data_IF_886488671999
#
_entry.id   IF_886488671999
#
_cell.length_a   1.000
_cell.length_b   1.000
_cell.length_c   1.000
_cell.angle_alpha   90.00
_cell.angle_beta   90.00
_cell.angle_gamma   90.00
#
_symmetry.space_group_name_H-M   'P 1'
#
loop_
_entity.id
_entity.type
_entity.pdbx_description
1 polymer ?
#
# COMPACT_ATOMS: atom_id res chain seq x y z
N UNK A 1 -11.91 -6.69 29.21
CA UNK A 1 -10.43 -5.34 28.92
C UNK A 1 -10.46 -4.92 27.34
N UNK A 2 -9.81 -6.48 26.94
CA UNK A 2 -9.40 -6.22 25.42
C UNK A 2 -10.34 -5.45 24.34
N UNK A 3 -11.57 -5.71 24.44
CA UNK A 3 -12.79 -4.50 23.92
C UNK A 3 -12.45 -3.09 24.12
N UNK A 4 -12.47 -2.84 25.21
CA UNK A 4 -12.37 -1.33 25.54
C UNK A 4 -10.86 -0.81 25.13
N UNK A 5 -9.88 -1.51 24.88
CA UNK A 5 -9.28 -1.15 24.37
C UNK A 5 -9.07 -1.03 22.57
N UNK A 6 -9.73 -1.79 22.36
CA UNK A 6 -9.95 -2.47 20.92
C UNK A 6 -11.02 -0.81 19.87
N UNK A 7 -11.87 -0.23 21.24
CA UNK A 7 -12.82 1.09 20.80
C UNK A 7 -12.33 2.15 21.00
N UNK A 8 -10.90 1.79 21.83
CA UNK A 8 -10.21 3.17 22.35
C UNK A 8 -9.10 3.18 20.68
N UNK A 9 -8.69 2.37 20.18
CA UNK A 9 -8.03 1.85 19.44
C UNK A 9 -8.85 2.55 17.68
N UNK A 10 -10.20 2.23 17.88
CA UNK A 10 -11.15 2.42 16.81
C UNK A 10 -11.46 3.90 16.77
N UNK A 11 -11.84 4.23 18.05
CA UNK A 11 -12.54 5.33 17.77
C UNK A 11 -11.85 6.87 18.41
N UNK A 12 -10.67 6.79 18.92
CA UNK A 12 -9.97 7.77 19.93
C UNK A 12 -8.73 7.55 19.01
N UNK A 13 -8.10 7.01 18.63
CA UNK A 13 -6.52 6.75 17.85
C UNK A 13 -7.13 6.53 16.33
N UNK A 14 -8.15 6.60 16.23
CA UNK A 14 -8.72 5.95 14.13
C UNK A 14 -7.77 5.42 13.41
N UNK A 15 -7.58 3.94 14.44
CA UNK A 15 -6.77 3.50 13.40
C UNK A 15 -7.52 2.04 12.58
N UNK A 16 -7.41 1.59 11.64
CA UNK A 16 -7.69 1.07 10.04
C UNK A 16 -8.43 -0.11 11.36
N UNK A 17 -9.78 -0.81 10.94
CA UNK A 17 -10.61 -1.79 11.24
C UNK A 17 -9.69 -3.05 10.76
N UNK A 18 -8.65 -3.25 9.83
CA UNK A 18 -7.84 -4.12 10.08
C UNK A 18 -6.81 -4.22 11.07
N UNK A 19 -6.38 -3.03 11.30
CA UNK A 19 -5.56 -2.98 12.18
C UNK A 19 -5.88 -3.48 13.65
N UNK A 20 -7.15 -2.90 13.61
CA UNK A 20 -8.24 -3.32 14.82
C UNK A 20 -8.23 -4.90 15.55
N UNK A 21 -9.02 -5.22 14.35
CA UNK A 21 -9.17 -7.06 14.35
C UNK A 21 -7.66 -7.73 14.35
N UNK A 22 -6.58 -6.98 13.74
CA UNK A 22 -4.98 -8.02 13.94
C UNK A 22 -4.45 -8.19 15.76
N UNK A 23 -4.97 -6.52 16.03
CA UNK A 23 -4.46 -6.36 17.44
C UNK A 23 -5.45 -7.36 18.29
N UNK A 24 -6.93 -7.55 18.15
CA UNK A 24 -7.58 -8.21 18.83
C UNK A 24 -7.33 -9.32 18.44
N UNK A 25 -7.56 -10.02 17.73
CA UNK A 25 -6.70 -11.64 17.43
C UNK A 25 -5.56 -11.74 18.03
N UNK A 26 -4.15 -11.21 18.16
CA UNK A 26 -3.12 -10.90 18.90
C UNK A 26 -3.25 -10.88 20.44
N UNK A 27 -3.87 -10.03 20.80
CA UNK A 27 -4.30 -10.13 21.87
C UNK A 27 -5.43 -11.42 22.57
N UNK A 28 -6.10 -11.82 22.08
CA UNK A 28 -7.10 -12.95 22.04
C UNK A 28 -5.67 -14.39 22.08
N UNK A 29 -5.20 -14.41 20.86
CA UNK A 29 -3.78 -15.37 21.43
C UNK A 29 -2.84 -15.21 22.81
N UNK A 30 -2.69 -14.19 23.20
CA UNK A 30 -1.96 -13.64 24.28
C UNK A 30 -3.14 -14.49 25.42
N UNK A 31 -4.50 -13.98 25.82
CA UNK A 31 -4.97 -14.67 26.63
C UNK A 31 -5.65 -16.09 26.74
N UNK A 32 -5.10 -16.65 25.21
CA UNK A 32 -5.84 -18.07 25.45
C UNK A 32 -4.45 -18.83 26.05
N UNK A 33 -3.46 -18.53 26.11
CA UNK A 33 -2.49 -18.98 26.59
C UNK A 33 -2.60 -18.75 28.50
N UNK A 34 -3.06 -17.99 28.59
CA UNK A 34 -3.30 -17.44 30.29
C UNK A 34 -5.03 -17.89 30.76
N UNK A 35 -5.43 -19.05 29.84
CA UNK A 35 -6.27 -19.86 30.42
C UNK A 35 -8.02 -19.47 29.47
N UNK A 36 -8.15 -18.28 28.33
CA UNK A 36 -9.28 -17.58 27.90
C UNK A 36 -9.17 -16.52 27.91
N UNK A 37 -10.20 -15.67 27.30
CA UNK A 37 -10.57 -14.00 27.67
C UNK A 37 -11.01 -13.83 28.29
N UNK A 38 -11.86 -15.00 28.76
CA UNK A 38 -12.87 -14.47 30.05
C UNK A 38 -12.25 -14.23 31.87
N UNK A 39 -10.87 -15.56 31.47
CA UNK A 39 -10.14 -15.60 32.92
C UNK A 39 -8.83 -14.93 33.25
N UNK A 40 -8.70 -14.06 31.44
CA UNK A 40 -7.34 -13.24 31.64
C UNK A 40 -7.62 -11.59 32.13
N UNK A 41 -6.96 -12.23 33.30
CA UNK A 41 -6.58 -10.66 34.05
C UNK A 41 -5.32 -10.19 33.81
N UNK A 42 -4.93 -8.84 33.27
CA UNK A 42 -3.92 -8.69 32.89
C UNK A 42 -2.98 -8.26 33.98
N UNK A 43 -3.57 -7.51 35.00
CA UNK A 43 -3.00 -7.75 36.29
C UNK A 43 -2.32 -8.75 36.70
N UNK A 44 -2.42 -9.81 36.74
CA UNK A 44 -1.86 -11.09 37.09
C UNK A 44 -0.62 -11.61 36.23
N UNK A 45 -0.92 -11.46 35.50
CA UNK A 45 0.00 -11.52 34.18
C UNK A 45 1.78 -11.13 34.12
N UNK A 46 2.45 -11.79 33.69
CA UNK A 46 3.84 -11.41 34.59
C UNK A 46 4.76 -11.18 32.78
N UNK A 47 6.09 -10.75 33.31
CA UNK A 47 7.31 -10.88 31.67
C UNK A 47 7.19 -12.22 31.54
N UNK A 48 7.45 -13.21 32.86
CA UNK A 48 7.50 -14.75 32.14
C UNK A 48 6.39 -15.47 31.45
N UNK A 49 5.50 -15.00 31.62
CA UNK A 49 4.24 -15.52 30.65
C UNK A 49 4.46 -15.00 29.21
N UNK A 50 5.01 -13.25 28.89
CA UNK A 50 5.40 -12.73 27.43
C UNK A 50 6.45 -13.71 27.03
N UNK A 51 7.54 -13.94 27.66
CA UNK A 51 8.58 -15.06 27.04
C UNK A 51 8.57 -16.32 26.74
N UNK A 52 7.31 -16.81 27.23
CA UNK A 52 6.72 -18.12 27.06
C UNK A 52 6.00 -18.51 25.80
N UNK A 53 4.63 -17.24 25.87
CA UNK A 53 4.24 -16.54 24.87
C UNK A 53 5.03 -16.99 23.39
N UNK A 54 6.05 -15.71 23.26
CA UNK A 54 7.44 -15.95 22.51
C UNK A 54 8.00 -16.99 22.36
N UNK A 55 8.53 -17.92 23.27
CA UNK A 55 8.75 -19.28 22.96
C UNK A 55 8.17 -20.00 22.17
N UNK A 56 6.23 -20.34 22.71
CA UNK A 56 5.18 -20.98 22.24
C UNK A 56 5.56 -20.62 20.85
N UNK A 57 5.09 -19.22 20.69
CA UNK A 57 5.01 -18.87 18.79
C UNK A 57 6.28 -19.44 18.15
N UNK A 58 7.52 -19.42 18.19
CA UNK A 58 8.68 -19.95 17.74
C UNK A 58 8.36 -21.53 17.29
N UNK A 59 8.05 -22.00 18.55
CA UNK A 59 8.05 -23.64 18.59
C UNK A 59 6.74 -23.87 17.41
N UNK A 60 5.97 -23.35 17.31
CA UNK A 60 4.63 -23.23 16.23
C UNK A 60 5.32 -22.63 15.06
N UNK A 61 6.59 -22.60 14.76
CA UNK A 61 7.37 -22.18 13.23
C UNK A 61 6.44 -20.50 12.88
N UNK A 62 6.11 -19.78 13.54
CA UNK A 62 5.68 -18.40 13.75
C UNK A 62 7.42 -17.47 13.21
N UNK A 63 7.19 -17.12 12.32
CA UNK A 63 8.50 -16.24 11.40
C UNK A 63 8.58 -15.02 12.73
N UNK A 64 9.94 -15.19 13.05
CA UNK A 64 10.54 -13.60 13.92
C UNK A 64 9.65 -12.05 13.96
N UNK A 65 9.56 -11.91 12.65
CA UNK A 65 8.64 -10.87 12.10
C UNK A 65 7.11 -10.51 12.68
N UNK A 66 6.55 -11.85 12.33
CA UNK A 66 5.15 -11.96 13.18
C UNK A 66 5.50 -12.22 14.55
N UNK A 67 5.72 -12.67 15.16
CA UNK A 67 6.21 -13.00 16.82
C UNK A 67 6.48 -11.21 17.32
N UNK A 68 7.25 -10.33 16.25
CA UNK A 68 7.37 -9.22 16.36
C UNK A 68 6.57 -8.15 16.87
N UNK A 69 5.50 -8.15 16.10
CA UNK A 69 4.17 -7.55 15.16
C UNK A 69 3.45 -7.85 16.58
N UNK A 70 3.17 -8.77 16.86
CA UNK A 70 1.96 -9.66 18.21
C UNK A 70 2.77 -9.11 19.46
N UNK A 71 4.09 -8.96 19.82
CA UNK A 71 4.35 -8.42 20.56
C UNK A 71 4.10 -6.67 21.07
N UNK A 72 4.02 -6.02 19.75
CA UNK A 72 3.86 -4.87 19.24
C UNK A 72 2.50 -4.54 19.72
N UNK A 73 1.47 -5.28 19.67
CA UNK A 73 0.25 -5.17 19.92
C UNK A 73 0.24 -5.18 21.14
N UNK A 74 0.38 -5.79 22.08
CA UNK A 74 0.78 -6.42 23.75
C UNK A 74 1.29 -5.02 24.43
N UNK A 75 2.57 -4.69 24.18
CA UNK A 75 2.81 -3.35 24.42
C UNK A 75 1.82 -2.17 24.13
N UNK A 76 1.65 -1.82 23.01
CA UNK A 76 0.01 -1.34 23.14
C UNK A 76 -0.62 -1.01 23.82
N UNK A 77 -1.03 -2.74 24.33
CA UNK A 77 -2.37 -2.99 25.00
C UNK A 77 -1.89 -2.51 26.57
N UNK A 78 -0.69 -2.97 27.08
CA UNK A 78 -0.26 -2.29 28.35
C UNK A 78 -0.10 -0.98 28.82
N UNK A 79 0.85 -0.27 27.94
CA UNK A 79 0.56 0.96 27.39
C UNK A 79 -0.68 1.80 28.07
N UNK A 80 -1.90 0.92 27.25
CA UNK A 80 -2.98 1.72 27.37
C UNK A 80 -3.53 1.58 28.73
N UNK A 81 -3.25 -0.04 29.41
CA UNK A 81 -3.83 -0.15 30.50
C UNK A 81 -3.30 0.97 31.63
N UNK A 82 -1.54 0.82 31.92
CA UNK A 82 -1.13 1.75 32.61
C UNK A 82 -1.74 3.21 32.58
N UNK A 83 -2.05 3.72 31.67
CA UNK A 83 -2.48 4.96 31.38
C UNK A 83 -3.71 5.19 31.64
N UNK A 84 -4.56 4.18 31.58
CA UNK A 84 -6.24 4.33 32.75
C UNK A 84 -5.93 3.51 33.85
N UNK A 85 -4.45 3.36 34.15
CA UNK A 85 -4.55 2.95 36.31
C UNK A 85 -5.02 1.35 36.28
N UNK A 86 -5.17 0.42 35.38
CA UNK A 86 -5.96 -0.85 35.24
C UNK A 86 -4.73 -1.34 35.64
N UNK A 87 -3.41 -1.79 35.05
CA UNK A 87 -2.22 -2.31 35.85
C UNK A 87 -1.22 -1.56 36.01
N UNK A 88 -0.39 -1.94 37.59
CA UNK A 88 0.62 -1.27 37.76
C UNK A 88 2.08 -0.64 37.30
N UNK A 89 2.38 -1.89 36.32
CA UNK A 89 3.42 -2.26 35.48
C UNK A 89 3.06 -2.34 33.97
N UNK A 90 3.72 -2.26 33.18
CA UNK A 90 4.18 -2.83 32.28
C UNK A 90 5.09 -4.31 31.45
N UNK A 91 4.07 -5.23 31.91
CA UNK A 91 4.90 -6.65 31.46
C UNK A 91 5.42 -6.87 30.44
N UNK A 92 5.86 -6.30 29.33
CA UNK A 92 6.31 -6.31 28.31
C UNK A 92 7.75 -5.41 28.24
N UNK A 93 8.25 -4.57 29.03
CA UNK A 93 9.21 -3.82 29.76
C UNK A 93 10.00 -4.54 29.67
N UNK A 94 11.09 -4.30 28.84
CA UNK A 94 12.21 -5.05 29.09
C UNK A 94 12.24 -6.66 28.23
N UNK A 95 11.21 -7.31 27.75
CA UNK A 95 11.39 -8.09 26.42
C UNK A 95 11.91 -7.93 25.59
N UNK A 96 12.89 -8.35 24.93
CA UNK A 96 13.63 -8.26 23.55
C UNK A 96 13.03 -9.18 22.72
N UNK A 97 12.39 -8.46 21.69
CA UNK A 97 12.22 -9.23 20.64
C UNK A 97 12.82 -9.78 19.18
N UNK A 98 12.58 -11.32 19.16
CA UNK A 98 13.31 -11.81 18.14
C UNK A 98 14.19 -10.75 17.34
N UNK A 99 15.32 -11.28 16.78
CA UNK A 99 16.00 -10.71 15.74
C UNK A 99 15.20 -10.87 14.12
N UNK A 100 15.28 -10.17 13.19
CA UNK A 100 14.39 -10.51 12.40
C UNK A 100 15.88 -10.12 11.23
N UNK A 101 15.42 -10.75 10.59
CA UNK A 101 16.56 -10.46 9.17
C UNK A 101 16.26 -9.14 8.43
N UNK A 102 16.72 -8.30 7.85
CA UNK A 102 16.27 -7.10 7.28
C UNK A 102 16.99 -7.37 5.64
N UNK A 103 15.82 -8.66 4.69
CA UNK A 103 16.33 -8.25 3.61
C UNK A 103 16.64 -7.22 2.73
N UNK A 104 17.59 -7.22 2.09
CA UNK A 104 18.18 -5.90 1.14
C UNK A 104 16.86 -5.08 0.89
N UNK A 105 16.44 -4.17 0.54
CA UNK A 105 15.23 -3.73 -0.42
C UNK A 105 15.79 -4.29 -1.97
N UNK A 106 14.57 -4.68 -2.90
CA UNK A 106 14.75 -5.34 -4.13
C UNK A 106 13.92 -4.15 -4.39
N UNK A 107 14.17 -4.03 -6.35
CA UNK A 107 13.53 -3.50 -6.53
C UNK A 107 13.46 -3.90 -8.17
N UNK A 108 12.49 -3.51 -9.53
CA UNK A 108 13.10 -3.52 -11.09
C UNK A 108 13.51 -2.93 -11.29
N UNK A 109 14.44 -4.00 -12.28
CA UNK A 109 15.24 -2.90 -13.14
C UNK A 109 14.75 -2.18 -14.05
N UNK A 110 15.19 -1.28 -15.05
CA UNK A 110 14.34 -0.17 -16.03
C UNK A 110 14.08 -1.24 -16.93
N UNK A 111 14.97 -2.05 -17.59
CA UNK A 111 14.88 -2.47 -18.97
C UNK A 111 13.60 -4.32 -18.28
N UNK A 112 13.15 -4.19 -16.90
CA UNK A 112 12.47 -5.08 -16.62
C UNK A 112 10.83 -4.01 -16.60
N UNK A 113 10.76 -2.92 -16.53
CA UNK A 113 9.64 -2.28 -16.46
C UNK A 113 9.51 -1.72 -18.02
N UNK A 114 10.58 -1.54 -18.71
CA UNK A 114 10.18 -1.88 -20.18
C UNK A 114 10.18 -2.43 -21.01
N UNK A 115 10.30 -3.83 -20.36
CA UNK A 115 9.78 -5.22 -21.44
C UNK A 115 8.31 -5.05 -20.79
N UNK A 116 8.13 -4.70 -19.60
CA UNK A 116 6.35 -5.18 -18.69
C UNK A 116 5.79 -4.25 -19.96
N UNK A 117 5.68 -3.26 -20.02
CA UNK A 117 5.31 -2.22 -20.58
C UNK A 117 4.70 -2.60 -22.41
N UNK A 118 6.49 -3.27 -23.02
CA UNK A 118 6.40 -3.76 -24.62
C UNK A 118 5.28 -4.90 -24.40
N UNK A 119 5.22 -5.80 -23.43
CA UNK A 119 4.62 -6.79 -23.27
C UNK A 119 2.85 -6.38 -23.59
N UNK A 120 2.73 -5.70 -22.57
CA UNK A 120 0.98 -4.86 -22.13
C UNK A 120 0.68 -3.83 -23.29
N UNK A 121 1.40 -3.06 -24.19
CA UNK A 121 1.14 -2.39 -25.34
C UNK A 121 1.03 -3.53 -26.43
N UNK A 122 1.99 -4.41 -26.58
CA UNK A 122 1.72 -5.58 -27.35
C UNK A 122 0.22 -6.56 -27.54
N UNK A 123 0.24 -6.90 -26.23
CA UNK A 123 -1.10 -7.56 -25.76
C UNK A 123 -1.79 -6.91 -26.17
N UNK A 124 -2.13 -5.55 -25.75
CA UNK A 124 -3.24 -4.36 -26.17
C UNK A 124 -3.62 -4.75 -27.97
N UNK A 125 -2.61 -4.37 -28.40
CA UNK A 125 -2.43 -4.17 -30.24
C UNK A 125 -3.29 -5.84 -30.70
N UNK A 126 -2.54 -6.26 -30.19
CA UNK A 126 -3.11 -8.04 -30.25
C UNK A 126 -4.06 -8.42 -30.47
N UNK A 127 -4.95 -7.68 -29.23
CA UNK A 127 -6.03 -8.02 -29.14
C UNK A 127 -7.13 -7.06 -29.73
N UNK A 128 -6.76 -5.90 -30.30
CA UNK A 128 -7.51 -4.79 -31.22
C UNK A 128 -7.51 -5.27 -33.07
N UNK A 129 -6.19 -6.07 -33.01
CA UNK A 129 -6.11 -6.35 -34.39
C UNK A 129 -6.57 -7.84 -34.54
N UNK A 130 -7.04 -8.56 -33.93
CA UNK A 130 -7.38 -10.16 -34.00
C UNK A 130 -8.62 -10.18 -35.18
N UNK A 131 -8.22 -11.10 -36.23
CA UNK A 131 -8.54 -11.63 -37.37
C UNK A 131 -10.05 -11.74 -37.59
N UNK A 132 -10.35 -12.87 -36.68
CA UNK A 132 -11.94 -13.45 -36.16
C UNK A 132 -12.66 -12.91 -35.38
N UNK A 133 -12.45 -11.98 -34.94
CA UNK A 133 -13.78 -11.69 -34.11
C UNK A 133 -13.59 -9.74 -33.54
N UNK A 134 -14.52 -9.20 -33.41
CA UNK A 134 -14.51 -7.93 -32.95
C UNK A 134 -13.66 -8.28 -31.18
N UNK A 135 -12.57 -7.85 -30.42
CA UNK A 135 -12.30 -8.05 -28.82
C UNK A 135 -13.28 -7.63 -28.44
N UNK A 136 -13.68 -8.18 -27.34
CA UNK A 136 -14.48 -7.96 -26.27
C UNK A 136 -14.27 -6.32 -25.49
N UNK A 137 -15.04 -5.56 -25.45
CA UNK A 137 -14.83 -4.48 -25.49
C UNK A 137 -14.48 -4.81 -23.84
N UNK A 138 -15.04 -5.60 -22.93
CA UNK A 138 -14.38 -5.90 -21.77
C UNK A 138 -12.93 -5.98 -21.60
N UNK A 139 -12.50 -7.32 -22.48
CA UNK A 139 -10.96 -7.37 -22.54
C UNK A 139 -10.01 -6.10 -22.56
N UNK A 140 -10.66 -5.45 -23.84
CA UNK A 140 -9.76 -4.27 -23.83
C UNK A 140 -9.92 -3.40 -22.62
N UNK A 141 -10.59 -3.21 -22.12
CA UNK A 141 -11.22 -2.34 -20.70
C UNK A 141 -10.45 -2.60 -20.09
N UNK A 142 -10.31 -4.14 -19.31
CA UNK A 142 -9.54 -5.31 -18.39
C UNK A 142 -7.98 -4.60 -18.78
N UNK A 143 -7.43 -4.48 -19.87
CA UNK A 143 -6.33 -5.07 -20.37
C UNK A 143 -5.92 -3.64 -20.42
N UNK A 144 -6.33 -2.47 -20.88
CA UNK A 144 -6.15 -1.13 -20.23
C UNK A 144 -5.96 -0.79 -19.05
N UNK A 145 -7.20 -0.88 -18.47
CA UNK A 145 -6.84 -0.70 -16.92
C UNK A 145 -5.26 -1.20 -16.61
N UNK A 146 -5.52 -2.52 -16.86
CA UNK A 146 -4.24 -3.28 -15.96
C UNK A 146 -2.49 -2.66 -15.77
N UNK A 147 -2.65 -2.31 -17.91
CA UNK A 147 -1.20 -1.71 -18.03
C UNK A 147 -1.20 -0.25 -17.24
N UNK A 148 -2.61 0.67 -16.92
CA UNK A 148 -2.63 1.47 -16.62
C UNK A 148 -2.15 1.62 -15.01
N UNK A 149 -2.47 0.94 -14.34
CA UNK A 149 -2.30 0.52 -12.80
C UNK A 149 -1.07 0.05 -12.93
N UNK A 150 0.42 -0.65 -13.63
CA UNK A 150 1.31 -0.74 -13.57
C UNK A 150 1.94 0.62 -13.96
N UNK A 151 1.74 1.46 -14.59
CA UNK A 151 2.42 2.67 -15.04
C UNK A 151 1.85 4.06 -14.00
N UNK A 152 0.51 3.68 -13.56
CA UNK A 152 0.33 4.66 -12.55
C UNK A 152 1.37 4.49 -10.89
N UNK A 153 1.63 2.87 -10.63
CA UNK A 153 2.57 2.58 -9.55
C UNK A 153 3.45 2.95 -9.76
N UNK A 154 4.48 2.79 -11.12
CA UNK A 154 5.33 2.83 -10.88
C UNK A 154 5.97 4.37 -11.12
N UNK A 155 5.34 4.91 -12.06
CA UNK A 155 5.50 6.84 -11.96
C UNK A 155 5.53 7.44 -11.11
N UNK A 156 4.44 7.34 -10.59
CA UNK A 156 3.69 8.13 -8.85
C UNK A 156 4.46 7.63 -7.43
N UNK A 157 4.78 6.38 -7.71
CA UNK A 157 5.36 5.55 -6.61
C UNK A 157 3.94 5.71 -5.17
N UNK A 158 3.00 5.61 -5.61
CA UNK A 158 1.56 5.55 -4.74
C UNK A 158 1.30 4.19 -3.90
N UNK A 159 0.60 4.40 -3.16
CA UNK A 159 0.76 3.07 -1.99
C UNK A 159 -0.55 2.07 -2.94
N UNK A 160 -0.90 1.05 -3.39
CA UNK A 160 -1.88 0.15 -3.36
C UNK A 160 -3.35 0.66 -2.78
N UNK A 161 -3.43 0.66 -1.45
CA UNK A 161 -4.13 1.65 -1.20
C UNK A 161 -5.24 2.62 -1.45
N UNK A 162 -3.79 3.94 -2.02
CA UNK A 162 -4.39 5.35 -2.47
C UNK A 162 -4.34 4.66 -3.93
N UNK A 163 -4.23 3.93 -5.16
CA UNK A 163 -3.86 3.62 -6.44
C UNK A 163 -5.74 3.37 -6.46
N UNK A 164 -6.26 2.73 -5.61
CA UNK A 164 -8.00 2.13 -5.65
C UNK A 164 -8.57 2.95 -5.39
N UNK A 165 -8.27 3.87 -4.12
CA UNK A 165 -8.70 5.15 -3.90
C UNK A 165 -8.92 6.58 -4.82
N UNK A 166 -8.41 6.49 -5.70
CA UNK A 166 -8.57 7.58 -6.21
C UNK A 166 -10.04 7.88 -7.31
N UNK A 167 -10.31 8.81 -7.31
CA UNK A 167 -11.41 9.25 -8.30
C UNK A 167 -11.25 9.85 -9.53
N UNK A 168 -12.00 10.31 -10.33
CA UNK A 168 -11.75 11.10 -11.29
C UNK A 168 -11.48 12.61 -11.00
N UNK A 169 -12.03 13.20 -10.17
CA UNK A 169 -11.60 14.41 -9.59
C UNK A 169 -10.96 14.80 -8.99
N UNK A 170 -10.03 13.17 -8.84
CA UNK A 170 -8.15 13.92 -8.02
C UNK A 170 -6.92 13.78 -9.02
N UNK A 171 -7.89 13.67 -10.42
CA UNK A 171 -6.61 13.68 -11.93
C UNK A 171 -6.88 15.31 -12.47
N UNK A 172 -5.64 16.08 -12.33
CA UNK A 172 -5.66 16.97 -13.16
C UNK A 172 -4.67 16.82 -14.63
N UNK A 173 -5.43 16.70 -15.46
CA UNK A 173 -4.53 16.03 -16.55
C UNK A 173 -3.91 17.36 -17.43
N UNK A 174 -4.55 18.49 -16.96
CA UNK A 174 -4.40 19.84 -17.68
C UNK A 174 -3.16 20.79 -16.83
N UNK A 175 -3.05 20.45 -15.54
CA UNK A 175 -2.00 20.51 -14.53
C UNK A 175 -1.17 19.58 -14.53
N UNK A 176 -1.45 18.43 -15.28
CA UNK A 176 -0.43 17.38 -15.36
C UNK A 176 0.20 16.65 -13.79
N UNK A 177 -1.27 16.64 -13.07
CA UNK A 177 -0.85 16.37 -11.59
C UNK A 177 -1.98 15.09 -10.99
N UNK A 178 -1.48 14.58 -9.60
CA UNK A 178 -2.93 13.84 -9.26
C UNK A 178 -2.70 14.34 -7.83
N UNK A 179 -3.82 14.20 -7.00
CA UNK A 179 -3.94 14.53 -5.84
C UNK A 179 -4.18 12.92 -5.24
N UNK A 180 -3.85 12.62 -4.21
CA UNK A 180 -2.81 11.27 -3.72
C UNK A 180 -3.33 11.58 -2.50
N UNK A 181 -4.62 10.75 -1.68
CA UNK A 181 -4.78 10.88 -0.03
C UNK A 181 -3.97 9.77 0.84
N UNK A 182 -3.46 10.24 1.31
CA UNK A 182 -2.97 9.33 2.46
C UNK A 182 -3.33 9.02 4.02
N UNK A 183 -2.97 8.11 4.38
CA UNK A 183 -3.44 7.73 6.05
C UNK A 183 -3.85 9.30 6.75
N UNK A 184 -4.79 8.97 7.11
CA UNK A 184 -5.65 10.37 7.87
C UNK A 184 -5.73 11.28 7.45
N UNK A 185 -6.21 11.32 6.13
CA UNK A 185 -6.95 12.07 4.80
C UNK A 185 -5.32 13.23 4.62
N UNK A 186 -4.27 12.97 4.92
CA UNK A 186 -3.54 13.94 4.20
C UNK A 186 -3.26 13.89 3.19
N UNK A 187 -3.40 14.72 2.06
CA UNK A 187 -2.90 15.36 0.91
C UNK A 187 -1.47 15.52 0.46
N UNK A 188 -1.34 14.63 -0.59
CA UNK A 188 -0.24 15.24 -1.39
C UNK A 188 -0.43 15.17 -3.18
N UNK A 189 0.17 16.74 -3.45
CA UNK A 189 0.27 16.10 -5.12
C UNK A 189 1.32 15.59 -5.71
N UNK A 190 1.23 14.66 -6.60
CA UNK A 190 1.75 14.09 -7.34
C UNK A 190 2.12 14.12 -8.58
N UNK A 191 3.11 15.22 -9.69
CA UNK A 191 3.30 14.92 -10.70
C UNK A 191 3.09 14.40 -11.56
N UNK A 192 2.69 14.28 -13.05
CA UNK A 192 2.60 13.22 -13.99
C UNK A 192 3.32 13.92 -15.23
N UNK A 193 4.33 12.50 -16.06
CA UNK A 193 4.63 13.08 -17.29
C UNK A 193 3.59 13.07 -18.27
N UNK A 194 4.39 13.56 -19.53
CA UNK A 194 2.90 13.17 -21.07
C UNK A 194 2.36 11.75 -21.23
N UNK A 195 3.31 10.83 -21.06
CA UNK A 195 2.85 9.78 -21.57
C UNK A 195 1.69 8.80 -20.27
N UNK A 196 2.34 9.13 -19.22
CA UNK A 196 1.01 8.85 -17.91
C UNK A 196 -0.61 9.77 -18.33
N UNK A 197 -0.20 10.95 -18.92
CA UNK A 197 -1.37 11.76 -19.10
C UNK A 197 -1.65 10.82 -19.82
N UNK A 198 -1.24 10.83 -21.49
CA UNK A 198 -1.95 9.43 -22.45
C UNK A 198 -2.91 8.76 -22.22
N UNK A 199 -2.13 7.78 -21.41
CA UNK A 199 -2.46 6.42 -20.91
C UNK A 199 -3.51 6.91 -19.94
N UNK A 200 -3.61 8.01 -19.12
CA UNK A 200 -4.86 7.74 -18.40
C UNK A 200 -6.13 8.41 -19.25
N UNK A 201 -6.05 9.45 -20.66
CA UNK A 201 -6.72 9.38 -21.18
C UNK A 201 -7.83 8.28 -21.90
N UNK A 202 -6.76 7.36 -22.80
CA UNK A 202 -6.83 6.65 -23.52
C UNK A 202 -7.87 5.53 -22.30
N UNK A 203 -7.34 5.29 -21.47
CA UNK A 203 -8.39 4.29 -20.43
C UNK A 203 -9.56 4.90 -20.29
N UNK A 204 -9.86 6.14 -20.04
CA UNK A 204 -10.71 6.98 -19.80
C UNK A 204 -12.17 6.70 -21.32
N UNK A 205 -11.04 6.58 -21.90
CA UNK A 205 -12.46 6.89 -23.47
C UNK A 205 -12.78 4.97 -23.39
N UNK A 206 -11.71 3.61 -23.19
CA UNK A 206 -12.13 2.67 -23.41
C UNK A 206 -13.24 2.20 -22.14
N UNK A 207 -12.85 3.06 -20.99
CA UNK A 207 -14.14 2.70 -19.59
C UNK A 207 -15.16 3.32 -19.92
N UNK A 208 -15.80 3.94 -20.79
CA UNK A 208 -17.11 4.16 -20.97
C UNK A 208 -17.95 2.81 -21.03
N UNK A 209 -18.89 3.37 -20.25
CA UNK A 209 -19.80 2.03 -19.88
C UNK A 209 -19.22 1.33 -18.72
N UNK A 210 -18.15 1.01 -18.21
CA UNK A 210 -17.67 0.48 -17.18
C UNK A 210 -17.52 1.42 -16.02
N UNK A 211 -17.77 2.39 -16.05
CA UNK A 211 -17.81 3.24 -14.83
C UNK A 211 -18.21 2.87 -13.26
N UNK A 212 -17.62 2.91 -12.75
CA UNK A 212 -18.14 2.88 -11.25
C UNK A 212 -19.16 4.00 -10.53
N UNK A 213 -20.11 3.85 -10.11
CA UNK A 213 -21.31 4.29 -9.16
C UNK A 213 -20.43 5.71 -8.51
N UNK A 214 -19.44 5.27 -7.91
CA UNK A 214 -18.93 6.32 -7.12
C UNK A 214 -17.59 7.28 -7.34
N UNK A 215 -18.01 7.14 -8.35
CA UNK A 215 -16.94 7.83 -9.89
C UNK A 215 -15.11 7.37 -9.07
N UNK A 216 -15.23 6.39 -8.81
CA UNK A 216 -13.13 5.68 -8.49
C UNK A 216 -13.11 5.41 -10.63
N UNK A 217 -11.81 5.32 -10.44
CA UNK A 217 -11.26 6.13 -11.26
C UNK A 217 -10.68 4.40 -11.94
N UNK A 218 -10.29 3.47 -11.16
CA UNK A 218 -10.40 2.43 -11.56
C UNK A 218 -11.70 1.24 -11.11
N UNK A 219 -12.11 1.07 -11.91
CA UNK A 219 -13.23 -0.18 -11.55
C UNK A 219 -13.01 -1.46 -12.00
N UNK A 220 -13.81 -2.78 -11.28
CA UNK A 220 -14.22 -4.16 -11.53
C UNK A 220 -15.22 -4.19 -12.11
N UNK A 221 -14.99 -5.11 -13.17
CA UNK A 221 -16.52 -5.70 -13.76
C UNK A 221 -16.67 -6.86 -12.68
N UNK A 222 -17.75 -6.45 -12.21
CA UNK A 222 -18.05 -8.18 -11.12
C UNK A 222 -18.45 -9.27 -12.48
N UNK A 223 -18.70 -10.51 -12.02
CA UNK A 223 -19.35 -11.87 -12.70
C UNK A 223 -20.54 -11.63 -13.36
N UNK A 224 -21.72 -10.27 -12.62
CA UNK A 224 -22.87 -10.27 -13.05
C UNK A 224 -23.02 -9.19 -13.98
N UNK A 225 -21.57 -8.75 -14.54
CA UNK A 225 -21.71 -7.28 -15.41
C UNK A 225 -21.64 -6.37 -14.37
N UNK A 226 -21.79 -6.28 -13.04
CA UNK A 226 -21.80 -4.75 -12.31
C UNK A 226 -20.39 -4.54 -12.49
N UNK A 227 -20.48 -2.73 -12.69
CA UNK A 227 -19.27 -2.69 -12.20
C UNK A 227 -18.96 -1.67 -10.77
N UNK A 228 -17.97 -1.84 -10.39
CA UNK A 228 -17.75 -1.20 -8.54
C UNK A 228 -16.10 -0.94 -8.67
N UNK A 229 -15.94 -0.55 -6.91
CA UNK A 229 -14.24 -0.07 -6.95
C UNK A 229 -13.58 -1.35 -7.32
N UNK A 230 -12.29 -1.41 -7.41
CA UNK A 230 -11.33 -2.29 -7.45
C UNK A 230 -10.62 -2.77 -6.12
N UNK A 231 -11.15 -3.66 -6.20
CA UNK A 231 -9.90 -4.54 -4.71
C UNK A 231 -8.79 -4.41 -4.60
N UNK A 232 -7.92 -3.93 -3.58
CA UNK A 232 -7.03 -4.01 -3.35
C UNK A 232 -5.79 -4.89 -3.47
N UNK A 233 -6.92 -6.45 -3.40
CA UNK A 233 -6.32 -7.76 -3.24
C UNK A 233 -5.80 -8.02 -4.90
N UNK A 234 -7.25 -7.85 -5.49
CA UNK A 234 -7.36 -8.18 -6.92
C UNK A 234 -6.01 -7.39 -7.55
N UNK A 235 -5.20 -5.96 -7.36
CA UNK A 235 -4.27 -4.89 -8.22
C UNK A 235 -3.10 -5.82 -7.22
N UNK A 236 -2.98 -6.89 -6.43
CA UNK A 236 -1.73 -7.11 -5.77
C UNK A 236 -1.89 -8.23 -6.82
N UNK A 237 -2.66 -9.26 -6.79
CA UNK A 237 -2.75 -10.71 -7.77
C UNK A 237 -1.99 -10.13 -9.02
N UNK A 238 -2.99 -9.06 -9.44
CA UNK A 238 -1.92 -8.83 -10.98
C UNK A 238 -0.87 -8.19 -10.97
N UNK A 239 -0.34 -7.74 -10.40
CA UNK A 239 0.97 -6.77 -10.51
C UNK A 239 1.93 -8.24 -10.01
N UNK A 240 1.54 -8.81 -9.28
CA UNK A 240 2.12 -10.23 -9.27
C UNK A 240 2.35 -11.00 -10.28
N UNK A 241 1.12 -11.16 -10.76
CA UNK A 241 1.42 -12.22 -11.80
C UNK A 241 1.92 -11.37 -13.15
N UNK A 242 2.34 -10.25 -13.33
CA UNK A 242 2.61 -9.23 -14.45
C UNK A 242 4.25 -9.48 -14.17
N UNK A 243 4.32 -8.96 -13.12
CA UNK A 243 5.70 -8.68 -12.96
C UNK A 243 7.06 -9.67 -12.57
N UNK A 244 5.84 -11.14 -12.47
CA UNK A 244 5.91 -12.53 -12.42
C UNK A 244 6.77 -13.06 -13.36
N UNK A 245 6.68 -12.57 -14.66
CA UNK A 245 6.43 -12.53 -16.18
C UNK A 245 7.53 -11.96 -16.76
N UNK A 246 8.15 -11.26 -16.23
CA UNK A 246 9.53 -9.83 -16.81
C UNK A 246 10.28 -10.15 -15.85
N UNK A 247 10.38 -10.25 -14.40
CA UNK A 247 11.66 -10.44 -13.20
C UNK A 247 11.26 -11.60 -12.61
N UNK A 248 13.06 -12.01 -12.49
CA UNK A 248 13.62 -13.40 -11.87
C UNK A 248 13.86 -13.14 -10.21
N UNK A 249 12.94 -11.51 -9.43
CA UNK A 249 12.80 -11.26 -8.49
C UNK A 249 12.05 -12.55 -7.95
N UNK A 250 12.37 -12.23 -6.14
CA UNK A 250 11.31 -13.52 -5.50
C UNK A 250 10.21 -12.88 -4.59
N UNK A 251 10.29 -11.51 -5.18
CA UNK A 251 8.82 -11.01 -4.62
C UNK A 251 8.45 -10.01 -5.88
N UNK A 252 6.96 -9.94 -6.18
CA UNK A 252 6.92 -8.99 -6.91
C UNK A 252 4.88 -8.37 -6.77
N UNK A 253 5.31 -7.20 -6.31
CA UNK A 253 4.18 -6.62 -5.73
C UNK A 253 4.14 -4.84 -5.58
N UNK A 254 3.41 -4.56 -5.42
CA UNK A 254 2.78 -3.11 -5.37
C UNK A 254 3.79 -2.23 -4.51
N UNK A 255 4.22 -2.87 -3.71
CA UNK A 255 5.63 -2.07 -2.86
C UNK A 255 6.77 -2.33 -3.34
N UNK A 256 7.19 -3.05 -4.04
CA UNK A 256 8.09 -3.13 -5.07
C UNK A 256 8.36 -2.11 -6.51
N UNK A 257 7.41 -2.02 -6.60
CA UNK A 257 7.09 -0.92 -7.88
C UNK A 257 7.02 0.73 -7.23
N UNK A 258 6.89 0.60 -6.02
CA UNK A 258 6.69 2.25 -5.15
C UNK A 258 8.08 1.89 -4.82
N UNK A 259 9.22 1.11 -4.18
CA UNK A 259 10.47 1.13 -4.21
C UNK A 259 11.34 1.33 -5.09
N UNK A 260 10.99 0.95 -6.27
CA UNK A 260 11.26 0.62 -8.28
C UNK A 260 11.58 2.47 -7.98
N UNK A 261 10.13 2.83 -8.00
CA UNK A 261 10.34 4.44 -8.74
C UNK A 261 11.14 5.46 -7.56
N UNK A 262 10.90 4.79 -6.56
CA UNK A 262 12.36 6.10 -5.52
C UNK A 262 13.62 5.70 -5.51
N UNK A 263 13.92 4.03 -6.19
CA UNK A 263 15.28 3.84 -6.39
C UNK A 263 15.82 4.29 -7.43
N UNK A 264 14.84 4.55 -8.57
CA UNK A 264 15.48 5.05 -9.77
C UNK A 264 15.22 6.45 -9.90
N UNK A 265 14.47 7.14 -8.87
CA UNK A 265 14.32 8.50 -8.72
C UNK A 265 15.80 9.27 -8.29
N UNK A 266 16.18 8.73 -7.08
CA UNK A 266 17.57 8.32 -6.14
C UNK A 266 18.54 8.34 -7.06
N UNK A 267 18.61 7.20 -7.76
CA UNK A 267 19.83 7.03 -9.29
C UNK A 267 19.66 8.19 -10.47
N UNK A 268 18.66 8.39 -10.49
CA UNK A 268 18.78 9.89 -11.75
C UNK A 268 18.95 11.45 -10.95
N UNK A 269 19.59 11.31 -9.65
CA UNK A 269 20.10 12.49 -8.94
C UNK A 269 18.79 13.14 -8.14
N UNK A 270 17.21 13.08 -8.00
CA UNK A 270 16.62 13.79 -7.20
C UNK A 270 16.96 13.01 -5.35
N UNK A 271 16.51 14.44 -5.27
CA UNK A 271 17.38 14.87 -3.83
C UNK A 271 16.11 13.53 -2.93
N UNK A 272 16.95 13.14 -1.80
CA UNK A 272 16.19 12.54 -0.58
C UNK A 272 14.45 12.92 -0.16
N UNK A 273 14.29 14.23 -0.11
CA UNK A 273 13.68 14.87 0.23
C UNK A 273 12.02 15.15 -0.48
N UNK A 274 12.77 15.53 -1.42
CA UNK A 274 11.47 15.28 -3.28
C UNK A 274 11.54 14.09 -3.12
N UNK A 275 11.89 13.11 -2.63
CA UNK A 275 11.43 11.88 -3.08
C UNK A 275 10.61 11.45 -1.80
N UNK A 276 10.59 11.69 -0.18
CA UNK A 276 10.05 11.44 0.71
C UNK A 276 8.83 12.17 0.83
N UNK A 277 8.41 13.73 -0.23
CA UNK A 277 8.12 14.45 -0.02
C UNK A 277 6.91 13.76 -0.66
N UNK A 278 7.02 13.15 -2.57
CA UNK A 278 6.22 12.49 -3.35
C UNK A 278 5.60 11.22 -2.70
N UNK A 279 6.54 10.74 -1.79
CA UNK A 279 5.99 9.36 -1.26
C UNK A 279 5.00 9.77 0.22
N UNK A 280 5.20 10.88 0.47
CA UNK A 280 3.97 10.88 1.58
C UNK A 280 4.63 10.58 3.01
N UNK A 281 5.73 10.08 3.09
CA UNK A 281 6.31 9.85 4.44
C UNK A 281 5.66 10.96 5.45
N UNK A 282 5.35 10.39 6.87
CA UNK A 282 5.03 10.50 8.26
C UNK A 282 6.04 11.51 8.98
N UNK A 283 7.16 11.13 8.26
CA UNK A 283 8.68 11.89 9.34
C UNK A 283 8.90 13.00 9.46
N UNK A 284 8.48 13.58 8.20
CA UNK A 284 8.86 15.38 8.01
C UNK A 284 7.79 15.69 8.91
N UNK A 285 7.87 16.54 9.87
CA UNK A 285 6.96 17.59 10.89
C UNK A 285 6.03 18.33 9.81
N UNK A 286 4.99 18.64 10.12
CA UNK A 286 4.19 19.60 9.81
C UNK A 286 3.59 19.48 8.01
N UNK A 287 2.15 20.31 8.37
CA UNK A 287 1.86 20.57 7.33
C UNK A 287 2.41 21.91 6.72
N UNK A 288 3.11 21.44 5.88
CA UNK A 288 3.99 22.10 4.79
C UNK A 288 2.79 22.90 3.39
N UNK A 289 2.79 23.86 4.03
CA UNK A 289 1.50 24.68 2.98
C UNK A 289 2.61 24.30 1.53
N UNK A 290 1.85 24.07 0.94
CA UNK A 290 2.58 23.60 -1.39
C UNK A 290 2.16 24.98 -1.50
N UNK A 291 3.05 25.90 -1.34
CA UNK A 291 3.41 27.36 -2.06
C UNK A 291 3.35 26.46 -3.83
N UNK A 292 3.05 27.20 -4.76
CA UNK A 292 3.38 27.32 -5.80
C UNK A 292 4.80 26.68 -6.75
N UNK A 293 5.54 27.84 -5.39
CA UNK A 293 6.95 27.34 -6.01
C UNK A 293 7.40 25.91 -5.47
N UNK A 294 7.06 25.57 -4.19
CA UNK A 294 7.87 24.36 -4.07
C UNK A 294 7.13 23.53 -4.78
N UNK A 295 5.79 23.09 -5.58
CA UNK A 295 5.37 22.49 -6.72
C UNK A 295 5.88 22.45 -7.66
N UNK A 296 6.60 23.18 -8.55
CA UNK A 296 7.56 23.08 -9.40
C UNK A 296 8.74 22.96 -9.25
N UNK A 297 8.98 23.45 -8.03
CA UNK A 297 10.74 22.71 -7.77
C UNK A 297 10.61 20.98 -7.70
N UNK A 298 9.44 20.52 -7.26
CA UNK A 298 9.03 18.77 -7.35
C UNK A 298 8.95 18.61 -8.37
N UNK A 299 8.01 19.03 -9.29
CA UNK A 299 7.90 19.13 -10.79
C UNK A 299 9.06 18.82 -11.52
N UNK A 300 9.76 19.86 -11.29
CA UNK A 300 11.14 19.50 -11.78
C UNK A 300 12.24 18.48 -11.83
N UNK A 301 11.96 18.30 -10.46
CA UNK A 301 12.88 17.35 -9.66
C UNK A 301 12.59 16.10 -10.76
N UNK A 302 11.62 16.17 -10.54
CA UNK A 302 10.49 14.32 -11.02
C UNK A 302 10.62 14.39 -12.40
N UNK A 303 10.27 15.58 -13.12
CA UNK A 303 11.01 15.14 -14.83
C UNK A 303 12.29 15.02 -15.27
N UNK A 304 13.25 15.83 -14.50
CA UNK A 304 14.24 15.32 -14.26
C UNK A 304 14.99 13.75 -14.36
N UNK A 305 13.96 13.23 -13.15
CA UNK A 305 14.95 12.14 -12.79
C UNK A 305 13.95 10.71 -13.17
N UNK A 306 12.58 11.31 -13.57
CA UNK A 306 11.73 10.02 -13.53
C UNK A 306 11.89 9.64 -14.90
N UNK A 307 12.42 8.44 -15.78
CA UNK A 307 12.74 7.97 -17.56
C UNK A 307 11.55 8.27 -17.82
N UNK A 308 10.20 8.02 -17.46
CA UNK A 308 8.64 8.40 -17.85
C UNK A 308 8.11 9.71 -17.52
N UNK A 309 8.61 10.58 -17.17
CA UNK A 309 8.47 12.00 -17.11
C UNK A 309 8.33 12.84 -18.22
N UNK A 310 8.51 12.23 -19.77
CA UNK A 310 8.78 13.21 -20.69
C UNK A 310 7.59 12.81 -21.67
#
# INVERSE_FOLDING_TARGET
MIQRFLDYLQYERRYSLRTVSEYGDDLRAFAALLGGEEKFDPSRADTTDVKTWMVDMLDNDLSPRTVKRRLSALRSFYKYLLRQGLVKRDITQGVIAPKTDQPLPVFFRESEMEREQAIGERELDELMHQPDGEASPREVYELTRDNLIISLLYQTGMRRAELVGLTDGDIDLAAGQIRVFGKRRKERIVPIGGRLIDEIKAYMEVRQGFESPDHRLLTAIHRDGSTGAMDAHAVYRMVRRRMGEVSTLKKHSPHVLRHTFATTMLNNGADIRTIQTLLGHASLSATQVYTHTTFEQIQQAYKAAHPRSK
#
